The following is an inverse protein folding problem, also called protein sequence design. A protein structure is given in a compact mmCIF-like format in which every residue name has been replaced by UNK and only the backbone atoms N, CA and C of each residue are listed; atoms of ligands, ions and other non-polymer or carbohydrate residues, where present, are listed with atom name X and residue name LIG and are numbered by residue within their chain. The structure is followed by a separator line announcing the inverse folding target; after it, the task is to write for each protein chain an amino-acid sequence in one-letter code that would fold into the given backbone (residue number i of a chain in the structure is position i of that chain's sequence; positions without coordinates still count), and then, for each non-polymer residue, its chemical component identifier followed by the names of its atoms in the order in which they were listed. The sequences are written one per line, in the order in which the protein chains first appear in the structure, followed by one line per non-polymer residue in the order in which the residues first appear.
data_IF_330619891898
#
_entry.id   IF_330619891898
#
_cell.length_a   1.000
_cell.length_b   1.000
_cell.length_c   1.000
_cell.angle_alpha   90.00
_cell.angle_beta   90.00
_cell.angle_gamma   90.00
#
_symmetry.space_group_name_H-M   'P 1'
#
loop_
_entity.id
_entity.type
_entity.pdbx_description
1 polymer ?
#
# COMPACT_ATOMS: atom_id res chain seq x y z
N UNK A 1 -2.91 -2.50 -8.36
CA UNK A 1 -3.15 -1.31 -8.93
C UNK A 1 -4.32 -0.75 -9.46
N UNK A 2 -4.82 -0.01 -9.06
CA UNK A 2 -6.35 1.10 -9.08
C UNK A 2 -6.00 1.53 -10.59
N UNK A 3 -7.03 1.06 -11.82
CA UNK A 3 -7.02 2.04 -12.66
C UNK A 3 -6.74 3.15 -13.13
N UNK A 4 -7.84 3.86 -11.84
CA UNK A 4 -7.55 5.19 -12.07
C UNK A 4 -5.99 5.62 -11.57
N UNK A 5 -5.23 5.00 -10.88
CA UNK A 5 -3.63 4.77 -10.90
C UNK A 5 -3.17 4.95 -11.90
N UNK A 6 -3.02 3.86 -12.91
CA UNK A 6 -2.66 3.42 -14.00
C UNK A 6 -2.86 4.33 -15.16
N UNK A 7 -4.13 4.59 -15.47
CA UNK A 7 -4.29 5.91 -16.26
C UNK A 7 -3.81 7.28 -15.99
N UNK A 8 -3.94 7.67 -14.59
CA UNK A 8 -3.10 8.86 -14.09
C UNK A 8 -1.74 9.13 -14.92
N UNK A 9 -1.38 7.46 -14.28
CA UNK A 9 0.42 7.91 -14.45
C UNK A 9 0.88 7.94 -16.33
N UNK A 10 0.06 7.31 -16.80
CA UNK A 10 -0.12 6.95 -18.26
C UNK A 10 -0.58 8.29 -18.93
N UNK A 11 -1.86 9.17 -18.43
CA UNK A 11 -2.07 10.42 -18.89
C UNK A 11 -1.28 11.69 -18.96
N UNK A 12 -0.23 11.76 -17.58
CA UNK A 12 0.19 12.77 -17.08
C UNK A 12 1.57 12.60 -17.72
N UNK A 13 2.23 11.38 -17.59
CA UNK A 13 3.51 11.16 -18.53
C UNK A 13 3.00 11.76 -20.09
N UNK A 14 2.33 11.28 -20.76
CA UNK A 14 1.86 11.70 -22.19
C UNK A 14 1.51 13.38 -22.30
N UNK A 15 0.90 13.95 -21.14
CA UNK A 15 0.53 15.25 -21.08
C UNK A 15 2.02 16.07 -20.92
N UNK A 16 2.88 15.67 -20.65
CA UNK A 16 4.35 16.19 -20.42
C UNK A 16 4.96 16.54 -21.42
N UNK A 17 4.83 15.28 -21.80
CA UNK A 17 5.63 14.16 -23.29
C UNK A 17 4.88 15.64 -24.44
N UNK A 18 3.64 15.42 -24.68
CA UNK A 18 3.59 16.48 -25.48
C UNK A 18 3.77 17.88 -25.19
N UNK A 19 3.86 18.52 -23.94
CA UNK A 19 4.19 19.96 -23.70
C UNK A 19 5.64 19.80 -24.17
N UNK A 20 6.68 19.11 -23.94
CA UNK A 20 7.99 19.09 -24.51
C UNK A 20 8.41 19.23 -25.86
N UNK A 21 7.26 18.26 -26.31
CA UNK A 21 7.11 18.12 -28.03
C UNK A 21 6.61 19.50 -28.56
N UNK A 22 5.99 20.16 -27.84
CA UNK A 22 5.67 21.21 -28.71
C UNK A 22 6.65 22.55 -28.53
N UNK A 23 7.35 22.25 -27.65
CA UNK A 23 8.29 23.18 -27.27
C UNK A 23 9.71 23.43 -28.36
N UNK A 24 10.94 24.04 -28.13
CA UNK A 24 12.30 23.95 -28.70
C UNK A 24 12.73 22.68 -28.42
N UNK A 25 14.05 22.31 -28.69
CA UNK A 25 15.19 21.34 -28.41
C UNK A 25 14.51 21.13 -27.01
N UNK A 26 14.20 19.22 -26.88
CA UNK A 26 13.79 19.01 -26.06
C UNK A 26 15.03 18.43 -24.82
N UNK A 27 16.32 18.68 -25.47
CA UNK A 27 17.47 18.56 -24.28
C UNK A 27 17.42 19.68 -23.29
N UNK A 28 17.12 20.47 -23.62
CA UNK A 28 16.80 22.03 -22.24
C UNK A 28 16.54 21.44 -21.38
N UNK A 29 15.64 20.39 -21.62
CA UNK A 29 14.70 19.99 -20.16
C UNK A 29 15.44 18.47 -19.63
N UNK A 30 16.54 18.16 -20.39
CA UNK A 30 17.92 17.18 -19.47
C UNK A 30 18.68 17.72 -19.07
N UNK A 31 18.59 18.78 -17.23
CA UNK A 31 19.47 19.26 -16.33
C UNK A 31 20.07 18.34 -15.28
N UNK A 32 21.38 18.23 -15.84
CA UNK A 32 22.03 17.24 -14.51
C UNK A 32 22.21 17.54 -13.78
N UNK A 33 22.66 19.18 -13.23
CA UNK A 33 22.93 19.70 -12.12
C UNK A 33 21.61 19.88 -11.47
N UNK A 34 20.53 20.02 -12.38
CA UNK A 34 19.06 19.90 -11.71
C UNK A 34 18.86 19.06 -11.05
N UNK A 35 19.12 17.80 -11.96
CA UNK A 35 18.31 16.26 -11.40
C UNK A 35 19.17 15.88 -10.01
N UNK A 36 20.28 16.66 -10.21
CA UNK A 36 21.09 16.21 -9.09
C UNK A 36 20.96 17.02 -7.75
N UNK A 37 20.51 17.95 -7.40
CA UNK A 37 20.07 19.16 -6.74
C UNK A 37 18.68 18.74 -6.23
N UNK A 38 17.50 18.33 -7.02
CA UNK A 38 16.21 17.37 -6.47
C UNK A 38 16.48 16.24 -6.17
N UNK A 39 17.41 15.18 -7.06
CA UNK A 39 17.33 13.71 -6.25
C UNK A 39 18.22 13.93 -5.56
N UNK A 40 19.16 14.36 -5.19
CA UNK A 40 20.19 14.26 -4.44
C UNK A 40 19.78 15.34 -3.09
N UNK A 41 19.08 16.25 -3.01
CA UNK A 41 18.44 16.71 -2.33
C UNK A 41 17.58 16.13 -1.31
N UNK A 42 16.40 15.88 -2.17
CA UNK A 42 15.58 15.18 -1.77
C UNK A 42 15.54 13.84 -0.73
N UNK A 43 16.35 13.03 -1.52
CA UNK A 43 17.41 11.54 -0.66
C UNK A 43 17.85 12.34 1.12
N UNK A 44 18.69 13.03 0.70
CA UNK A 44 19.41 13.91 1.77
C UNK A 44 18.67 14.24 2.46
N UNK A 45 17.43 15.33 2.26
CA UNK A 45 16.83 15.65 3.22
C UNK A 45 15.55 14.77 4.01
N UNK A 46 15.84 13.56 2.99
CA UNK A 46 14.72 12.76 3.81
C UNK A 46 15.22 11.41 4.97
N UNK A 47 16.49 11.94 4.28
CA UNK A 47 17.23 10.93 5.07
C UNK A 47 18.05 11.36 6.92
N UNK A 48 17.95 12.61 6.81
CA UNK A 48 18.18 13.37 7.78
C UNK A 48 16.77 13.44 8.67
N UNK A 49 15.65 13.01 8.05
CA UNK A 49 14.28 13.11 8.78
C UNK A 49 13.98 11.62 8.94
N UNK A 50 14.53 10.36 8.36
CA UNK A 50 13.99 8.89 8.55
C UNK A 50 15.38 8.14 8.95
N UNK A 51 15.25 7.27 10.06
CA UNK A 51 15.77 6.11 9.74
C UNK A 51 16.41 5.43 8.68
N UNK A 52 17.82 5.40 8.14
CA UNK A 52 17.70 4.49 6.61
C UNK A 52 16.78 3.44 6.60
N UNK A 53 16.74 2.62 7.99
CA UNK A 53 16.03 1.11 8.03
C UNK A 53 14.60 1.22 7.40
N UNK A 54 14.10 2.61 7.59
CA UNK A 54 12.71 3.28 7.20
C UNK A 54 12.55 3.58 5.90
N UNK A 55 13.77 4.05 5.48
CA UNK A 55 13.66 4.81 4.10
C UNK A 55 13.62 3.37 3.15
N UNK A 56 14.39 2.63 3.08
CA UNK A 56 14.51 1.48 2.21
C UNK A 56 12.93 0.63 2.09
N UNK A 57 12.77 0.84 3.83
CA UNK A 57 10.81 -0.15 3.70
C UNK A 57 10.02 0.40 3.13
N UNK A 58 10.22 1.89 3.40
CA UNK A 58 9.08 3.19 2.41
C UNK A 58 8.73 3.24 1.31
N UNK A 59 10.63 2.96 0.82
CA UNK A 59 10.21 2.96 -1.01
C UNK A 59 9.96 1.44 -1.47
N UNK A 60 10.07 0.25 -0.49
CA UNK A 60 9.67 -1.23 -1.24
C UNK A 60 7.93 -0.93 -0.66
N UNK A 61 7.83 -0.81 -0.07
CA UNK A 61 6.19 -0.77 0.76
C UNK A 61 5.18 0.63 0.03
N UNK A 62 5.95 1.51 -0.86
CA UNK A 62 5.31 2.77 -1.67
C UNK A 62 5.38 2.10 -3.13
N UNK A 63 6.31 1.32 -2.85
CA UNK A 63 6.15 0.55 -4.74
C UNK A 63 5.22 -0.51 -4.77
N UNK A 64 5.04 -0.76 -3.53
CA UNK A 64 4.07 -2.01 -3.97
C UNK A 64 2.68 -1.82 -3.32
N UNK A 65 2.11 -0.90 -2.83
CA UNK A 65 1.24 -0.27 -2.35
C UNK A 65 0.57 0.59 -4.15
N UNK A 66 1.40 1.35 -4.53
CA UNK A 66 1.23 2.11 -5.51
C UNK A 66 0.80 1.36 -6.80
N UNK A 67 1.68 0.29 -7.04
CA UNK A 67 1.59 -1.03 -7.97
C UNK A 67 0.78 -2.24 -8.01
N UNK A 68 0.70 -2.88 -6.43
CA UNK A 68 0.09 -4.26 -6.20
C UNK A 68 -1.02 -4.14 -5.79
N UNK A 69 -2.10 -2.64 -5.08
CA UNK A 69 -2.92 -3.08 -4.47
C UNK A 69 -3.73 -4.23 -4.75
N UNK A 70 -3.96 -4.46 -3.46
CA UNK A 70 -5.43 -5.57 -3.26
C UNK A 70 -5.72 -5.07 -2.26
N UNK A 71 -7.06 -4.19 -3.09
CA UNK A 71 -7.86 -3.42 -1.92
C UNK A 71 -9.29 -4.40 -1.95
N UNK A 72 -9.16 -5.25 -0.30
CA UNK A 72 -9.97 -5.71 -0.04
C UNK A 72 -11.18 -5.45 0.25
N UNK A 73 -12.04 -5.97 -0.36
CA UNK A 73 -13.34 -5.66 -0.34
C UNK A 73 -14.10 -5.36 0.77
N UNK A 74 -14.96 -4.07 0.81
CA UNK A 74 -15.29 -3.76 2.38
C UNK A 74 -16.42 -5.13 2.35
N UNK A 75 -17.08 -5.16 1.35
CA UNK A 75 -18.33 -6.20 1.64
C UNK A 75 -17.97 -7.51 2.11
N UNK A 76 -16.56 -7.95 1.09
CA UNK A 76 -16.10 -9.49 1.74
C UNK A 76 -15.73 -9.06 3.12
N UNK A 77 -14.99 -8.15 3.19
CA UNK A 77 -14.51 -8.32 5.32
C UNK A 77 -15.88 -8.02 5.60
N UNK A 78 -17.08 -7.49 5.66
CA UNK A 78 -18.19 -7.87 6.65
C UNK A 78 -18.84 -8.53 6.93
N UNK A 79 -19.03 -9.41 5.15
CA UNK A 79 -19.66 -11.25 5.50
C UNK A 79 -18.76 -11.77 6.03
N UNK A 80 -17.24 -11.83 6.04
CA UNK A 80 -16.62 -12.91 6.61
C UNK A 80 -16.23 -12.25 8.18
N UNK A 81 -17.00 -11.34 9.15
CA UNK A 81 -17.31 -10.86 10.18
C UNK A 81 -18.06 -11.18 10.71
N UNK A 82 -19.29 -11.11 10.03
CA UNK A 82 -20.82 -11.42 10.23
C UNK A 82 -20.83 -13.25 10.25
N UNK A 83 -20.01 -13.93 9.59
CA UNK A 83 -19.84 -15.50 9.09
C UNK A 83 -19.15 -16.08 10.77
N UNK A 84 -17.92 -15.08 10.91
CA UNK A 84 -17.34 -15.71 12.35
C UNK A 84 -17.81 -15.26 13.58
N UNK A 85 -18.79 -14.56 13.78
CA UNK A 85 -19.38 -13.63 14.63
C UNK A 85 -20.49 -14.93 15.01
N UNK A 86 -21.27 -15.32 13.67
CA UNK A 86 -22.38 -16.45 13.98
C UNK A 86 -21.78 -17.74 14.50
N UNK A 87 -20.36 -18.10 14.07
CA UNK A 87 -19.99 -19.32 14.40
C UNK A 87 -19.52 -19.16 16.29
N UNK A 88 -18.72 -17.93 16.61
CA UNK A 88 -18.67 -17.53 17.77
C UNK A 88 -19.93 -17.96 18.46
N UNK A 89 -20.88 -17.26 18.10
CA UNK A 89 -22.19 -17.41 19.03
C UNK A 89 -22.94 -18.93 19.00
N UNK A 90 -22.52 -19.73 18.05
CA UNK A 90 -23.30 -20.58 18.17
C UNK A 90 -21.74 -21.73 18.85
N UNK A 91 -21.28 -21.76 18.69
CA UNK A 91 -19.58 -23.08 19.28
C UNK A 91 -18.62 -22.47 20.42
N UNK A 92 -18.56 -21.06 20.54
CA UNK A 92 -18.13 -20.46 21.32
C UNK A 92 -16.45 -20.13 21.01
N UNK A 93 -15.97 -19.58 21.07
CA UNK A 93 -14.21 -19.33 20.53
C UNK A 93 -13.81 -20.34 20.01
N UNK A 94 -13.60 -21.33 20.59
CA UNK A 94 -12.82 -22.55 20.27
C UNK A 94 -13.13 -23.07 18.91
N UNK A 95 -14.98 -22.89 18.49
CA UNK A 95 -15.20 -23.12 17.23
C UNK A 95 -14.28 -22.50 16.20
N UNK A 96 -13.81 -21.26 16.27
CA UNK A 96 -13.27 -20.55 15.15
C UNK A 96 -11.79 -21.15 14.82
N UNK A 97 -11.12 -21.76 15.68
CA UNK A 97 -10.48 -22.58 15.17
C UNK A 97 -10.23 -23.27 13.73
N UNK A 98 -11.21 -24.27 13.69
CA UNK A 98 -10.93 -24.65 12.55
C UNK A 98 -11.22 -24.28 11.36
N UNK A 99 -11.80 -22.79 11.89
CA UNK A 99 -12.39 -21.87 10.64
C UNK A 99 -10.63 -21.47 9.16
N UNK A 100 -10.64 -21.71 7.99
CA UNK A 100 -9.80 -21.26 7.09
C UNK A 100 -10.34 -19.62 6.65
N UNK A 101 -9.33 -18.93 7.33
CA UNK A 101 -9.70 -17.63 7.21
C UNK A 101 -8.30 -16.78 6.41
N UNK A 102 -8.65 -16.38 5.24
CA UNK A 102 -7.41 -16.47 3.98
C UNK A 102 -7.18 -14.72 4.68
N UNK A 103 -7.69 -14.06 5.02
CA UNK A 103 -7.12 -12.73 5.88
C UNK A 103 -6.53 -13.01 6.96
N UNK A 104 -5.33 -12.13 6.65
CA UNK A 104 -3.82 -12.21 7.52
C UNK A 104 -4.56 -11.72 8.71
N UNK A 105 -4.91 -10.39 8.80
CA UNK A 105 -5.38 -9.75 9.95
C UNK A 105 -6.30 -10.65 10.43
N UNK A 106 -7.61 -11.14 9.65
CA UNK A 106 -8.56 -11.41 10.74
C UNK A 106 -7.98 -12.84 11.47
N UNK A 107 -7.20 -13.25 10.75
CA UNK A 107 -6.50 -14.76 11.39
C UNK A 107 -5.40 -14.89 12.46
N UNK A 108 -5.34 -13.36 12.93
CA UNK A 108 -3.99 -13.44 13.54
C UNK A 108 -5.22 -12.58 14.77
N UNK A 109 -6.16 -11.77 14.70
CA UNK A 109 -7.22 -11.85 16.02
C UNK A 109 -7.77 -13.07 16.31
N UNK A 110 -8.66 -13.67 15.57
CA UNK A 110 -9.01 -14.84 16.03
C UNK A 110 -8.45 -15.65 16.95
N UNK A 111 -6.97 -15.50 16.38
CA UNK A 111 -5.99 -16.39 16.81
C UNK A 111 -5.99 -15.67 18.35
N UNK A 112 -6.11 -14.30 18.81
CA UNK A 112 -5.76 -13.70 19.87
C UNK A 112 -6.56 -13.99 20.79
N UNK A 113 -8.13 -14.27 20.35
CA UNK A 113 -9.40 -14.45 21.19
C UNK A 113 -9.12 -16.07 21.53
N UNK A 114 -8.57 -17.10 20.31
CA UNK A 114 -8.65 -17.87 21.17
C UNK A 114 -7.59 -18.61 22.28
N UNK A 115 -6.73 -17.70 22.25
CA UNK A 115 -5.53 -17.62 22.98
C UNK A 115 -5.79 -17.12 24.49
N UNK A 116 -7.23 -16.55 24.45
CA UNK A 116 -7.69 -15.82 26.30
C UNK A 116 -7.62 -14.38 25.85
N UNK A 117 -6.60 -13.87 25.14
CA UNK A 117 -6.38 -12.50 25.66
C UNK A 117 -7.18 -11.59 26.06
N UNK A 118 -7.19 -10.92 26.47
CA UNK A 118 -8.25 -9.92 27.37
C UNK A 118 -8.69 -8.84 26.31
N UNK A 119 -9.60 -8.34 26.03
CA UNK A 119 -9.94 -7.13 24.85
C UNK A 119 -9.31 -5.95 24.57
N UNK A 120 -8.16 -6.22 25.99
CA UNK A 120 -7.69 -4.42 25.82
C UNK A 120 -6.45 -4.48 25.23
#
# INVERSE_FOLDING_TARGET
MDFATLLGLITGIAFVGLGVAQGDDPSIFLNVAGILIVVGGTVSVTLVKFRIASFFSGIKEGFSVAFLESNDNPREIIRLANHLAKIARRNGLLGLEDEPIENPFFAKGIQLCVDGHPPE
#
